data_IF_067491157114
#
_entry.id   IF_067491157114
#
_cell.length_a   1.000
_cell.length_b   1.000
_cell.length_c   1.000
_cell.angle_alpha   90.00
_cell.angle_beta   90.00
_cell.angle_gamma   90.00
#
_symmetry.space_group_name_H-M   'P 1'
#
loop_
_entity.id
_entity.type
_entity.pdbx_description
1 polymer ?
#
# COMPACT_ATOMS: atom_id res chain seq x y z
N UNK A 1 -9.33 21.74 6.65
CA UNK A 1 -10.54 21.73 5.25
C UNK A 1 -10.39 20.24 5.52
N UNK A 2 -12.19 20.27 5.65
CA UNK A 2 -12.19 18.34 6.25
C UNK A 2 -11.72 17.14 4.89
N UNK A 3 -11.50 17.84 4.20
CA UNK A 3 -11.43 17.00 2.41
C UNK A 3 -10.24 16.04 2.42
N UNK A 4 -9.13 16.29 2.42
CA UNK A 4 -7.72 15.53 3.04
C UNK A 4 -7.68 14.82 3.70
N UNK A 5 -8.30 14.60 4.95
CA UNK A 5 -8.27 14.01 6.36
C UNK A 5 -9.05 12.24 5.08
N UNK A 6 -9.72 12.78 4.59
CA UNK A 6 -11.18 11.65 4.09
C UNK A 6 -10.19 10.85 2.32
N UNK A 7 -9.65 11.67 1.88
CA UNK A 7 -8.89 11.59 0.90
C UNK A 7 -7.71 10.10 1.05
N UNK A 8 -6.79 10.46 2.14
CA UNK A 8 -6.04 10.05 2.45
C UNK A 8 -6.34 8.80 3.23
N UNK A 9 -7.49 8.57 3.66
CA UNK A 9 -8.04 7.78 4.39
C UNK A 9 -8.41 6.49 3.21
N UNK A 10 -9.33 6.67 2.45
CA UNK A 10 -10.01 6.44 0.91
C UNK A 10 -8.38 5.17 0.59
N UNK A 11 -7.27 6.48 -0.02
CA UNK A 11 -6.11 5.97 -0.38
C UNK A 11 -5.38 4.37 0.39
N UNK A 12 -5.41 4.96 2.30
CA UNK A 12 -4.79 3.88 2.51
C UNK A 12 -5.73 2.77 2.34
N UNK A 13 -7.17 2.60 2.84
CA UNK A 13 -7.88 1.19 2.50
C UNK A 13 -7.48 0.98 0.99
N UNK A 14 -7.55 1.04 -0.07
CA UNK A 14 -7.31 0.40 -0.86
C UNK A 14 -6.09 -0.05 -1.34
N UNK A 15 -4.46 0.61 -0.71
CA UNK A 15 -3.57 0.32 -0.52
C UNK A 15 -3.40 -1.26 0.31
N UNK A 16 -4.50 -1.10 1.21
CA UNK A 16 -4.04 -1.90 2.40
C UNK A 16 -5.22 -3.56 1.66
N UNK A 17 -5.90 -3.22 1.06
CA UNK A 17 -6.26 -3.98 0.03
C UNK A 17 -5.65 -4.76 -0.99
N UNK A 18 -4.76 -4.36 -1.81
CA UNK A 18 -3.96 -4.33 -2.41
C UNK A 18 -2.59 -5.09 -1.84
N UNK A 19 -2.07 -4.85 -1.06
CA UNK A 19 -1.17 -5.43 0.20
C UNK A 19 -1.33 -6.49 0.62
N UNK A 20 -2.89 -6.34 1.17
CA UNK A 20 -3.30 -7.66 1.59
C UNK A 20 -3.39 -8.90 0.71
N UNK A 21 -4.21 -8.93 -0.28
CA UNK A 21 -4.57 -9.87 -1.53
C UNK A 21 -2.83 -10.12 -1.91
N UNK A 22 -1.72 -9.34 -2.18
CA UNK A 22 -0.50 -9.98 -2.48
C UNK A 22 -0.23 -10.64 -1.52
N UNK A 23 0.16 -10.35 -0.39
CA UNK A 23 0.70 -11.18 1.00
C UNK A 23 -0.23 -12.51 1.23
N UNK A 24 -1.07 -12.50 0.70
CA UNK A 24 -2.05 -14.02 1.05
C UNK A 24 -1.86 -14.76 -0.53
N UNK A 25 -1.83 -14.09 -1.18
CA UNK A 25 -1.40 -14.78 -2.85
C UNK A 25 0.17 -15.63 -2.67
N UNK A 26 0.73 -14.74 -2.40
CA UNK A 26 2.55 -15.29 -1.82
C UNK A 26 2.45 -16.20 -0.85
N UNK A 27 1.83 -15.82 0.06
CA UNK A 27 2.03 -17.25 1.51
C UNK A 27 1.29 -18.17 0.47
N UNK A 28 0.40 -18.45 0.01
CA UNK A 28 -0.67 -19.67 -0.56
C UNK A 28 0.95 -20.43 -1.82
N UNK A 29 1.10 -19.17 -2.62
CA UNK A 29 1.65 -19.88 -3.66
C UNK A 29 3.15 -20.21 -3.94
N UNK A 30 3.90 -19.15 -2.91
CA UNK A 30 5.38 -19.11 -2.75
C UNK A 30 5.78 -18.68 -1.32
N UNK A 31 5.51 -19.60 -0.51
CA UNK A 31 5.69 -19.76 1.50
C UNK A 31 7.14 -19.12 1.78
N UNK A 32 8.30 -20.05 0.70
CA UNK A 32 9.40 -19.52 0.89
C UNK A 32 9.74 -18.17 0.57
N UNK A 33 9.07 -17.78 -0.66
CA UNK A 33 9.65 -16.57 -0.74
C UNK A 33 8.92 -15.37 0.07
N UNK A 34 7.93 -15.42 0.48
CA UNK A 34 7.10 -15.02 1.51
C UNK A 34 8.10 -15.08 2.80
N UNK A 35 8.22 -15.56 3.45
CA UNK A 35 9.28 -15.76 4.37
C UNK A 35 10.33 -14.59 4.40
N UNK A 36 11.55 -15.01 3.05
CA UNK A 36 12.50 -13.93 2.83
C UNK A 36 11.87 -12.63 2.31
N UNK A 37 10.64 -12.41 1.69
CA UNK A 37 10.72 -10.95 1.83
C UNK A 37 10.32 -10.47 3.19
N UNK A 38 9.67 -10.86 4.10
CA UNK A 38 9.18 -10.37 5.43
C UNK A 38 10.56 -9.90 6.40
N UNK A 39 11.46 -10.95 6.19
CA UNK A 39 12.98 -10.63 6.88
C UNK A 39 13.85 -9.36 6.16
N UNK A 40 13.63 -9.58 4.57
CA UNK A 40 14.37 -8.41 3.91
C UNK A 40 13.87 -6.81 3.67
N UNK A 41 13.95 -5.77 4.02
CA UNK A 41 13.82 -4.90 4.42
C UNK A 41 13.77 -3.89 3.06
N UNK A 42 14.89 -3.93 1.95
CA UNK A 42 14.68 -3.58 0.84
C UNK A 42 13.48 -4.34 -0.03
N UNK A 43 13.96 -5.26 0.18
CA UNK A 43 12.61 -5.90 -0.90
C UNK A 43 10.93 -5.56 -0.10
N UNK A 44 10.50 -5.47 1.00
CA UNK A 44 9.38 -4.48 1.24
C UNK A 44 9.28 -3.40 0.89
N UNK A 45 10.29 -2.68 1.35
CA UNK A 45 10.09 -1.40 1.20
C UNK A 45 9.94 -0.98 -0.86
N UNK A 46 10.42 -2.06 -1.61
CA UNK A 46 10.03 -1.93 -2.80
C UNK A 46 8.76 -2.08 -3.10
N UNK A 47 8.34 -3.28 -2.56
CA UNK A 47 6.83 -3.94 -2.66
C UNK A 47 5.88 -2.71 -2.15
N UNK A 48 6.36 -1.84 -1.15
CA UNK A 48 5.15 -0.91 -0.57
C UNK A 48 5.61 0.18 -1.89
N UNK A 49 6.23 0.62 -2.19
CA UNK A 49 6.07 1.63 -3.26
C UNK A 49 5.47 0.89 -4.50
N UNK A 50 6.08 -0.26 -4.68
CA UNK A 50 4.80 -0.75 -5.50
C UNK A 50 3.41 -1.29 -5.98
N UNK A 51 2.87 -1.42 -4.79
CA UNK A 51 1.49 -0.94 -3.55
C UNK A 51 1.22 0.19 -3.85
N UNK A 52 1.86 1.28 -3.58
CA UNK A 52 0.95 2.89 -3.92
C UNK A 52 1.36 2.95 -5.16
N UNK A 53 1.94 2.69 -6.52
CA UNK A 53 2.50 2.52 -7.40
C UNK A 53 0.72 2.54 -7.84
N UNK A 54 0.86 1.39 -8.01
CA UNK A 54 -0.73 0.83 -8.08
C UNK A 54 -2.10 1.32 -7.63
N UNK A 55 -2.13 1.48 -6.96
CA UNK A 55 -2.93 2.15 -6.08
C UNK A 55 -3.56 3.49 -6.40
N UNK A 56 -2.36 4.08 -7.10
CA UNK A 56 -2.53 5.39 -7.71
C UNK A 56 -3.27 5.17 -9.05
N UNK A 57 -2.48 3.94 -9.89
CA UNK A 57 -3.27 3.46 -11.15
C UNK A 57 -4.70 3.31 -10.76
N UNK A 58 -5.14 2.52 -9.95
CA UNK A 58 -6.57 2.56 -9.75
C UNK A 58 -7.17 3.68 -9.22
N UNK A 59 -6.86 4.53 -8.33
CA UNK A 59 -7.71 5.10 -7.36
C UNK A 59 -7.71 6.62 -8.35
N UNK A 60 -7.18 6.58 -9.26
CA UNK A 60 -6.94 8.05 -10.64
C UNK A 60 -7.85 6.89 -11.58
N UNK A 61 -7.51 5.97 -11.87
CA UNK A 61 -8.00 5.80 -13.67
C UNK A 61 -9.26 6.51 -14.24
N UNK A 62 -10.32 6.96 -13.18
CA UNK A 62 -11.63 7.37 -13.45
C UNK A 62 -11.79 8.47 -13.68
N UNK A 63 -10.99 9.46 -13.03
CA UNK A 63 -10.78 11.04 -12.82
C UNK A 63 -9.87 11.15 -13.90
N UNK A 64 -10.75 12.25 -14.20
CA UNK A 64 -10.02 13.28 -15.45
C UNK A 64 -8.95 14.01 -14.83
N UNK A 65 -7.65 14.02 -15.99
CA UNK A 65 -6.58 14.06 -15.36
C UNK A 65 -6.25 15.91 -14.11
N UNK A 66 -6.78 16.47 -14.44
CA UNK A 66 -7.30 17.72 -13.58
C UNK A 66 -7.58 18.13 -11.98
N UNK A 67 -8.69 16.46 -12.40
CA UNK A 67 -9.29 16.32 -11.08
C UNK A 67 -8.16 15.43 -10.45
N UNK A 68 -7.50 13.93 -11.41
CA UNK A 68 -6.79 13.15 -10.79
C UNK A 68 -5.18 14.04 -9.85
N UNK A 69 -4.84 15.16 -10.52
CA UNK A 69 -3.82 15.70 -9.73
C UNK A 69 -3.96 16.23 -8.53
N UNK A 70 -5.35 17.19 -8.56
CA UNK A 70 -5.54 17.81 -7.25
C UNK A 70 -5.90 16.79 -6.08
N UNK A 71 -6.80 15.49 -6.40
CA UNK A 71 -6.70 14.38 -5.43
C UNK A 71 -5.48 13.87 -5.11
N UNK A 72 -4.42 13.54 -5.97
CA UNK A 72 -3.29 13.06 -6.02
C UNK A 72 -2.55 14.32 -4.55
N UNK A 73 -2.78 15.55 -5.13
CA UNK A 73 -1.88 16.69 -4.01
C UNK A 73 -2.47 16.21 -2.46
N UNK A 74 -3.82 16.07 -2.75
CA UNK A 74 -4.61 15.92 -1.11
C UNK A 74 -4.12 14.78 -0.52
N UNK A 75 -3.26 13.73 -1.24
CA UNK A 75 -3.09 12.29 -0.13
C UNK A 75 -1.75 12.43 0.20
N UNK A 76 -1.80 12.39 1.96
CA UNK A 76 -0.51 12.26 2.60
C UNK A 76 0.07 11.01 2.23
N UNK A 77 1.41 10.97 1.05
CA UNK A 77 1.84 9.91 0.54
C UNK A 77 3.16 9.35 1.95
N UNK A 78 3.48 10.33 3.30
CA UNK A 78 3.91 9.80 3.89
C UNK A 78 3.15 8.82 4.97
N UNK A 79 1.93 9.19 5.42
CA UNK A 79 1.50 8.82 6.40
C UNK A 79 0.80 7.21 5.88
N UNK A 80 0.68 7.13 4.22
CA UNK A 80 0.04 6.00 3.49
C UNK A 80 1.68 4.78 3.85
N UNK A 81 2.41 5.45 3.66
CA UNK A 81 3.97 4.78 3.75
C UNK A 81 4.06 3.87 4.93
N UNK A 82 4.04 4.93 6.13
CA UNK A 82 3.86 4.79 7.51
C UNK A 82 3.09 3.30 7.78
N UNK A 83 1.31 3.71 7.15
CA UNK A 83 0.45 2.45 7.37
C UNK A 83 1.46 1.33 6.84
N UNK A 84 1.39 1.61 6.03
CA UNK A 84 2.17 -0.23 4.96
C UNK A 84 3.29 -0.57 5.66
N UNK A 85 3.98 0.10 6.27
CA UNK A 85 5.18 -0.58 7.48
C UNK A 85 4.63 -1.02 8.91
N UNK A 86 3.45 -0.31 9.07
CA UNK A 86 2.86 -1.10 10.46
C UNK A 86 2.37 -2.24 10.06
N UNK A 87 1.65 -2.69 8.27
CA UNK A 87 1.42 -3.79 8.09
C UNK A 87 2.47 -4.39 8.07
N UNK A 88 3.63 -4.27 7.38
CA UNK A 88 4.47 -5.52 7.68
C UNK A 88 5.22 -5.95 8.80
N UNK A 89 5.07 -4.59 9.94
CA UNK A 89 5.62 -5.42 11.33
C UNK A 89 4.46 -6.17 11.72
N UNK A 90 3.12 -6.30 11.28
CA UNK A 90 2.31 -6.95 11.96
C UNK A 90 2.51 -8.12 11.49
N UNK A 91 2.51 -8.65 9.81
CA UNK A 91 3.06 -9.86 9.49
C UNK A 91 4.21 -10.05 9.59
N UNK A 92 5.14 -9.96 9.75
CA UNK A 92 6.11 -10.23 10.60
C UNK A 92 5.61 -10.84 12.43
N UNK A 93 5.24 -10.30 13.09
CA UNK A 93 4.66 -10.38 14.41
C UNK A 93 4.11 -12.02 14.18
N UNK A 94 3.26 -12.11 12.77
CA UNK A 94 2.07 -13.41 13.05
C UNK A 94 2.50 -14.66 12.27
N UNK A 95 3.46 -14.38 11.54
CA UNK A 95 4.32 -14.97 10.62
C UNK A 95 5.87 -15.46 10.71
N UNK A 96 6.46 -15.32 12.32
CA UNK A 96 7.72 -15.35 12.80
C UNK A 96 7.95 -16.63 12.76
#
# INVERSE_FOLDING_TARGET
MKIELNTTEQFISEAECLYNHYMDKRLRNQPVHFYHLLKNKEDMNELIENIIGKTKSSFYASEDEQKAERISGSVNYAKVKQHLRQLWIVYKCVYR
#
